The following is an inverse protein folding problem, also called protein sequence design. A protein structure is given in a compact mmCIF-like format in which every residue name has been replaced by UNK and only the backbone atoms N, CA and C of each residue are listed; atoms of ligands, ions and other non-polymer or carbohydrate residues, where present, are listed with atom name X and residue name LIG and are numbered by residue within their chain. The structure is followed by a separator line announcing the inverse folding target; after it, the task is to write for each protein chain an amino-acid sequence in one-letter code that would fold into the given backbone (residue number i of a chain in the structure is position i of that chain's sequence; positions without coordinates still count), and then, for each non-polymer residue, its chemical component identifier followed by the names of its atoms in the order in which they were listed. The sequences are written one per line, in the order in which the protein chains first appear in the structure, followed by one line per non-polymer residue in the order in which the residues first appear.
data_IF_617229613305
#
_entry.id   IF_617229613305
#
_cell.length_a   1.000
_cell.length_b   1.000
_cell.length_c   1.000
_cell.angle_alpha   90.00
_cell.angle_beta   90.00
_cell.angle_gamma   90.00
#
_symmetry.space_group_name_H-M   'P 1'
#
loop_
_entity.id
_entity.type
_entity.pdbx_description
1 polymer ?
#
# COMPACT_ATOMS: atom_id res chain seq x y z
N UNK A 1 0.28 14.05 1.01
CA UNK A 1 -1.34 13.08 0.52
C UNK A 1 -2.48 14.47 1.26
N UNK A 2 -3.22 14.54 0.73
CA UNK A 2 -4.14 16.04 1.18
C UNK A 2 -5.34 15.19 1.67
N UNK A 3 -5.85 15.91 3.10
CA UNK A 3 -6.76 15.13 4.00
C UNK A 3 -8.07 14.58 3.73
N UNK A 4 -8.32 14.67 2.15
CA UNK A 4 -9.54 14.07 2.00
C UNK A 4 -9.25 12.92 0.69
N UNK A 5 -7.56 12.34 0.63
CA UNK A 5 -7.27 11.49 -0.31
C UNK A 5 -7.66 10.25 -0.15
N UNK A 6 -7.98 9.56 -1.47
CA UNK A 6 -8.84 8.50 -1.77
C UNK A 6 -7.67 7.58 -1.72
N UNK A 7 -7.59 6.43 -1.07
CA UNK A 7 -7.14 5.10 -0.44
C UNK A 7 -7.81 4.01 -1.13
N UNK A 8 -7.20 3.46 -2.26
CA UNK A 8 -8.06 1.94 -3.04
C UNK A 8 -6.63 0.75 -2.68
N UNK A 9 -7.19 -0.35 -2.41
CA UNK A 9 -6.66 -1.66 -2.81
C UNK A 9 -7.90 -2.26 -4.00
N UNK A 10 -7.15 -3.51 -4.21
CA UNK A 10 -8.26 -4.54 -4.82
C UNK A 10 -9.45 -4.75 -3.91
N UNK A 11 -9.57 -4.85 -3.10
CA UNK A 11 -10.49 -5.19 -2.03
C UNK A 11 -11.24 -3.91 -1.47
N UNK A 12 -10.80 -2.82 -0.91
CA UNK A 12 -11.66 -1.93 -0.22
C UNK A 12 -10.86 -0.49 -0.99
N UNK A 13 -11.82 0.67 -0.91
CA UNK A 13 -11.89 1.66 -1.05
C UNK A 13 -12.36 2.79 -0.13
N UNK A 14 -11.31 4.08 0.89
CA UNK A 14 -11.90 4.69 1.95
C UNK A 14 -11.04 5.98 1.50
N UNK A 15 -12.27 7.15 1.93
CA UNK A 15 -11.17 8.87 1.60
C UNK A 15 -10.90 8.80 3.23
N UNK A 16 -9.98 9.74 3.32
CA UNK A 16 -9.74 10.40 4.46
C UNK A 16 -8.16 9.69 5.17
N UNK A 17 -7.42 10.81 5.22
CA UNK A 17 -5.54 10.40 5.66
C UNK A 17 -5.77 10.11 7.29
N UNK A 18 -6.16 10.29 8.20
CA UNK A 18 -6.69 10.41 9.18
C UNK A 18 -6.96 8.77 9.61
N UNK A 19 -7.63 8.02 8.48
CA UNK A 19 -8.14 7.16 8.60
C UNK A 19 -6.93 6.13 8.02
N UNK A 20 -5.99 6.52 6.95
CA UNK A 20 -5.14 5.76 6.26
C UNK A 20 -4.40 5.73 7.47
N UNK A 21 -3.75 6.46 8.56
CA UNK A 21 -2.37 6.79 9.27
C UNK A 21 -2.98 5.53 10.72
N UNK A 22 -4.20 5.82 10.86
CA UNK A 22 -4.75 4.58 11.87
C UNK A 22 -4.42 3.39 11.46
N UNK A 23 -4.99 3.41 10.06
CA UNK A 23 -4.62 1.58 9.77
C UNK A 23 -3.44 1.21 9.48
N UNK A 24 -2.24 2.30 9.10
CA UNK A 24 -1.16 1.93 8.88
C UNK A 24 -0.62 1.65 10.58
N UNK A 25 -0.56 2.83 11.85
CA UNK A 25 -0.53 2.43 12.98
C UNK A 25 -0.79 0.59 13.27
N UNK A 26 -2.25 0.63 13.13
CA UNK A 26 -2.23 -0.74 13.68
C UNK A 26 -1.79 -1.71 13.08
N UNK A 27 -1.45 -1.77 11.61
CA UNK A 27 -0.80 -3.18 11.54
C UNK A 27 0.69 -2.73 11.35
N UNK A 28 1.02 -1.82 11.18
CA UNK A 28 2.78 -1.66 11.57
C UNK A 28 2.83 -1.55 12.42
N UNK A 29 2.29 -1.73 13.96
CA UNK A 29 3.21 -1.85 15.05
C UNK A 29 3.24 -3.53 15.34
N UNK A 30 2.89 -4.34 14.31
CA UNK A 30 3.51 -5.79 14.36
C UNK A 30 4.31 -6.12 13.82
N UNK A 31 5.05 -5.21 12.80
CA UNK A 31 5.72 -5.56 11.97
C UNK A 31 7.10 -5.63 12.32
N UNK A 32 7.98 -6.78 12.05
CA UNK A 32 9.39 -6.35 12.22
C UNK A 32 10.07 -6.88 10.96
N UNK A 33 11.68 -6.59 11.14
CA UNK A 33 12.04 -7.10 9.86
C UNK A 33 11.83 -6.87 8.29
N UNK A 34 11.02 -5.23 8.37
CA UNK A 34 10.24 -4.97 6.96
C UNK A 34 11.49 -4.66 6.08
N UNK A 35 11.37 -4.88 4.96
CA UNK A 35 11.93 -4.93 4.07
C UNK A 35 11.10 -4.37 2.65
N UNK A 36 11.31 -3.16 1.92
CA UNK A 36 10.64 -2.71 1.11
C UNK A 36 11.70 -2.44 -0.33
N UNK A 37 11.58 -3.02 -1.48
CA UNK A 37 12.23 -2.91 -2.66
C UNK A 37 11.41 -2.35 -3.74
N UNK A 38 11.74 -0.88 -4.18
CA UNK A 38 10.97 -0.57 -5.16
C UNK A 38 12.16 -1.37 -6.65
N UNK A 39 11.32 -1.62 -7.04
CA UNK A 39 11.80 -1.97 -8.74
C UNK A 39 11.53 -1.17 -9.99
N UNK A 40 10.65 -0.28 -10.04
CA UNK A 40 10.46 0.70 -11.00
C UNK A 40 9.81 2.12 -10.54
N UNK A 41 9.81 2.87 -10.57
CA UNK A 41 9.19 4.39 -10.76
C UNK A 41 9.53 4.65 -11.94
N UNK A 42 8.05 5.49 -12.22
CA UNK A 42 7.93 6.08 -13.44
C UNK A 42 7.27 7.23 -13.26
N UNK A 43 7.50 8.44 -13.69
CA UNK A 43 6.73 9.64 -13.78
C UNK A 43 5.38 9.22 -15.12
N UNK A 44 4.09 9.66 -15.14
CA UNK A 44 3.37 10.15 -15.38
C UNK A 44 2.48 11.12 -15.54
N UNK A 45 1.71 11.61 -16.41
CA UNK A 45 1.26 12.65 -16.52
C UNK A 45 0.53 13.30 -15.12
N UNK A 46 -0.67 12.47 -14.28
CA UNK A 46 -0.82 12.86 -13.42
C UNK A 46 -0.17 12.72 -12.11
N UNK A 47 0.90 12.15 -12.07
CA UNK A 47 1.62 11.62 -11.07
C UNK A 47 2.83 10.32 -11.04
N UNK A 48 2.77 9.59 -10.27
CA UNK A 48 3.74 8.77 -9.86
C UNK A 48 3.52 7.05 -9.91
N UNK A 49 3.87 6.36 -10.84
CA UNK A 49 3.65 4.56 -10.51
C UNK A 49 5.29 4.31 -10.10
N UNK A 50 4.88 3.33 -8.96
CA UNK A 50 5.93 2.59 -8.39
C UNK A 50 5.41 0.79 -8.43
N UNK A 51 6.28 0.39 -8.73
CA UNK A 51 6.72 -1.24 -8.67
C UNK A 51 7.25 -1.72 -7.05
N UNK A 52 6.77 -2.45 -6.70
CA UNK A 52 7.50 -2.56 -5.19
C UNK A 52 7.28 -4.21 -4.88
N UNK A 53 8.49 -4.84 -3.98
CA UNK A 53 8.09 -5.87 -3.27
C UNK A 53 8.34 -5.63 -1.71
N UNK A 54 7.48 -6.34 -1.25
CA UNK A 54 7.75 -6.29 0.56
C UNK A 54 7.59 -7.48 1.26
N UNK A 55 8.15 -7.11 2.52
CA UNK A 55 8.25 -8.39 3.00
C UNK A 55 8.17 -7.79 4.57
N UNK A 56 7.81 -8.45 5.29
CA UNK A 56 7.72 -8.54 6.81
C UNK A 56 7.64 -9.65 7.52
N UNK A 57 8.27 -9.68 8.76
CA UNK A 57 7.85 -10.45 10.15
C UNK A 57 6.85 -10.21 11.10
N UNK A 58 5.63 -10.31 10.93
CA UNK A 58 4.89 -10.66 12.15
C UNK A 58 5.01 -10.49 13.88
N UNK A 59 5.00 -9.73 14.40
CA UNK A 59 5.32 -10.30 15.68
C UNK A 59 4.12 -11.17 16.61
N UNK A 60 3.92 -11.98 15.83
CA UNK A 60 3.05 -13.26 16.42
C UNK A 60 3.97 -14.44 17.06
N UNK A 61 3.21 -15.31 17.79
CA UNK A 61 3.79 -16.28 18.45
C UNK A 61 4.73 -17.48 18.00
N UNK A 62 4.46 -17.35 16.33
CA UNK A 62 5.04 -18.26 15.44
C UNK A 62 5.71 -17.34 14.24
N UNK A 63 5.91 -16.44 14.60
CA UNK A 63 6.65 -15.15 13.71
C UNK A 63 6.64 -15.63 12.20
N UNK A 64 4.88 -15.48 11.74
CA UNK A 64 4.85 -15.78 10.09
C UNK A 64 5.51 -14.38 9.25
N UNK A 65 5.99 -15.17 8.58
CA UNK A 65 6.39 -14.17 7.00
C UNK A 65 5.53 -13.90 6.39
N UNK A 66 5.21 -12.46 6.50
CA UNK A 66 4.39 -11.46 5.17
C UNK A 66 5.09 -11.43 3.98
N UNK A 67 4.90 -11.19 3.09
CA UNK A 67 5.66 -10.99 1.53
C UNK A 67 4.03 -11.12 0.53
N UNK A 68 4.61 -9.71 -0.70
CA UNK A 68 4.18 -9.47 -1.19
C UNK A 68 4.42 -8.63 -2.01
N UNK A 69 3.91 -8.02 -3.79
CA UNK A 69 4.85 -7.51 -4.65
C UNK A 69 3.25 -7.11 -5.06
N UNK A 70 3.38 -5.60 -6.08
CA UNK A 70 2.71 -5.46 -6.47
C UNK A 70 3.00 -3.66 -6.96
N UNK A 71 2.13 -2.83 -7.27
CA UNK A 71 2.55 -1.58 -7.25
C UNK A 71 1.54 -0.19 -6.92
N UNK A 72 1.93 0.83 -7.14
CA UNK A 72 1.27 1.68 -5.97
C UNK A 72 1.26 3.11 -7.16
N UNK A 73 0.26 3.67 -7.85
CA UNK A 73 -0.33 4.66 -8.35
C UNK A 73 -0.58 5.94 -7.30
N UNK A 74 0.41 6.70 -7.50
CA UNK A 74 0.04 8.46 -6.58
C UNK A 74 -0.25 9.41 -7.80
N UNK A 75 -1.61 10.19 -7.48
CA UNK A 75 -1.82 11.20 -8.34
C UNK A 75 -1.59 12.18 -7.46
N UNK A 76 -1.47 13.53 -8.08
CA UNK A 76 -0.95 14.54 -7.57
C UNK A 76 -2.05 15.14 -8.11
N UNK A 77 -2.24 16.11 -7.01
CA UNK A 77 -3.19 17.54 -7.70
C UNK A 77 -1.92 18.89 -8.01
N UNK A 78 -2.46 20.25 -8.42
CA UNK A 78 -1.44 21.25 -8.79
C UNK A 78 -0.78 21.56 -7.09
N UNK A 79 -1.11 21.43 -6.00
CA UNK A 79 -0.32 21.50 -4.77
C UNK A 79 0.94 20.29 -4.74
N UNK A 80 1.27 19.53 -5.73
CA UNK A 80 2.02 18.50 -5.46
C UNK A 80 1.92 17.47 -4.30
N UNK A 81 0.06 17.75 -3.88
CA UNK A 81 -0.27 16.62 -3.15
C UNK A 81 -1.15 15.74 -3.45
N UNK A 82 -0.08 14.34 -3.00
CA UNK A 82 -1.34 12.81 -3.19
C UNK A 82 -2.41 13.15 -3.03
N UNK A 83 -3.58 13.05 -3.96
CA UNK A 83 -5.11 12.66 -3.63
C UNK A 83 -5.58 11.74 -4.12
N UNK A 84 -5.27 10.72 -4.93
CA UNK A 84 -5.30 9.06 -4.70
C UNK A 84 -4.08 8.29 -4.82
N UNK A 85 -4.08 7.26 -3.63
CA UNK A 85 -3.34 6.02 -3.55
C UNK A 85 -3.63 5.16 -4.05
N UNK A 86 -3.36 4.40 -5.20
CA UNK A 86 -4.07 3.12 -5.73
C UNK A 86 -2.91 1.81 -5.49
N UNK A 87 -3.13 1.18 -4.86
CA UNK A 87 -2.34 -0.04 -4.96
C UNK A 87 -3.16 -1.36 -5.96
N UNK A 88 -2.10 -1.90 -6.57
CA UNK A 88 -2.24 -3.45 -6.87
C UNK A 88 -0.94 -4.16 -6.83
N UNK A 89 -1.90 -5.48 -6.17
CA UNK A 89 -0.82 -6.55 -5.66
C UNK A 89 -1.24 -7.77 -7.22
N UNK A 90 0.18 -7.92 -6.64
CA UNK A 90 0.67 -9.38 -7.04
C UNK A 90 -0.12 -10.89 -6.86
N UNK A 91 -1.82 -10.67 -6.41
CA UNK A 91 -1.89 -11.91 -5.87
C UNK A 91 -2.95 -11.98 -7.01
N UNK A 92 -3.54 -13.73 -6.69
CA UNK A 92 -5.03 -14.25 -7.86
C UNK A 92 -6.12 -13.49 -6.54
N UNK A 93 -6.77 -12.67 -6.53
CA UNK A 93 -8.05 -12.39 -5.89
C UNK A 93 -8.61 -13.78 -5.67
N UNK A 94 -8.70 -14.76 -6.33
CA UNK A 94 -9.63 -16.16 -6.43
C UNK A 94 -8.77 -16.83 -5.01
N UNK A 95 -7.33 -17.19 -4.65
CA UNK A 95 -6.49 -17.02 -4.19
C UNK A 95 -6.62 -16.82 -2.70
N UNK A 96 -6.87 -15.74 -2.65
CA UNK A 96 -7.33 -14.65 -1.33
C UNK A 96 -8.27 -15.14 -0.33
N UNK A 97 -10.12 -15.26 -1.42
CA UNK A 97 -10.94 -15.77 -0.76
C UNK A 97 -11.55 -16.98 -0.82
N UNK A 98 -10.48 -18.05 -1.15
CA UNK A 98 -10.50 -19.24 -0.62
C UNK A 98 -9.54 -19.85 0.51
N UNK A 99 -10.78 -19.47 1.76
CA UNK A 99 -10.28 -20.44 2.55
C UNK A 99 -11.72 -20.88 3.40
#
# INVERSE_FOLDING_TARGET
YAGDCEFADPFVSFRGLDRFRANVANLGGMMREVDLQIKSFEETEDGVQTEWRFSCVLDLPWRPMLAASGGTTHVLNDENRVVRHYERWDVDPKKVLGQ
#
